data_IF_755885617620
#
_entry.id   IF_755885617620
#
_cell.length_a   1.000
_cell.length_b   1.000
_cell.length_c   1.000
_cell.angle_alpha   90.00
_cell.angle_beta   90.00
_cell.angle_gamma   90.00
#
_symmetry.space_group_name_H-M   'P 1'
#
loop_
_entity.id
_entity.type
_entity.pdbx_description
1 polymer ?
#
# COMPACT_ATOMS: atom_id res chain seq x y z
N UNK A 1 -0.82 -5.95 19.78
CA UNK A 1 0.31 -5.56 18.59
C UNK A 1 1.39 -5.55 18.98
N UNK A 2 2.17 -6.39 17.97
CA UNK A 2 3.75 -6.84 18.58
C UNK A 2 4.44 -5.43 18.13
N UNK A 3 5.05 -4.65 18.85
CA UNK A 3 5.81 -3.47 18.38
C UNK A 3 6.77 -3.58 17.30
N UNK A 4 7.39 -4.87 17.37
CA UNK A 4 7.73 -5.21 15.79
C UNK A 4 7.15 -5.10 15.28
N UNK A 5 5.83 -5.37 14.76
CA UNK A 5 5.25 -5.45 13.58
C UNK A 5 4.21 -3.66 13.40
N UNK A 6 4.45 -3.14 14.60
CA UNK A 6 3.62 -1.61 14.77
C UNK A 6 4.84 -0.83 13.81
N UNK A 7 5.89 -1.11 14.06
CA UNK A 7 7.33 -0.04 13.74
C UNK A 7 7.62 -0.84 11.70
N UNK A 8 7.19 -2.17 11.41
CA UNK A 8 7.44 -2.24 10.33
C UNK A 8 6.24 -1.49 9.35
N UNK A 9 5.13 -1.63 9.94
CA UNK A 9 3.58 -0.96 9.25
C UNK A 9 3.86 0.92 9.15
N UNK A 10 4.89 1.42 10.40
CA UNK A 10 5.44 2.92 10.28
C UNK A 10 6.62 2.61 8.80
N UNK A 11 6.96 1.97 9.06
CA UNK A 11 8.06 1.94 8.24
C UNK A 11 7.73 1.98 6.52
N UNK A 12 7.07 0.83 6.12
CA UNK A 12 6.05 0.96 4.87
C UNK A 12 4.98 1.96 4.53
N UNK A 13 4.39 2.07 5.30
CA UNK A 13 4.21 3.88 5.18
C UNK A 13 4.56 4.96 4.53
N UNK A 14 6.01 4.77 5.50
CA UNK A 14 6.87 5.77 4.56
C UNK A 14 7.59 5.86 3.58
N UNK A 15 7.83 4.22 3.33
CA UNK A 15 8.59 3.99 2.05
C UNK A 15 7.70 4.26 0.68
N UNK A 16 6.26 3.96 1.28
CA UNK A 16 5.25 3.97 0.23
C UNK A 16 5.30 5.80 -0.04
N UNK A 17 5.28 6.39 0.67
CA UNK A 17 5.02 7.88 0.88
C UNK A 17 6.23 8.60 0.22
N UNK A 18 7.67 8.08 0.45
CA UNK A 18 8.79 8.84 -0.14
C UNK A 18 9.07 8.03 -1.43
N UNK A 19 8.71 7.51 -1.84
CA UNK A 19 8.51 6.91 -3.64
C UNK A 19 8.01 7.92 -3.96
N UNK A 20 6.77 8.74 -4.01
CA UNK A 20 6.56 9.89 -4.90
C UNK A 20 4.86 9.15 -5.34
N UNK A 21 5.22 7.85 -5.71
CA UNK A 21 4.09 7.34 -6.55
C UNK A 21 2.94 6.82 -6.01
N UNK A 22 2.21 7.42 -5.06
CA UNK A 22 1.36 6.75 -4.17
C UNK A 22 0.45 7.96 -3.71
N UNK A 23 -1.23 7.83 -4.08
CA UNK A 23 -1.77 8.44 -3.56
C UNK A 23 -2.45 7.97 -2.26
N UNK A 24 -2.24 8.71 -1.05
CA UNK A 24 -2.66 8.47 -0.06
C UNK A 24 -4.20 9.33 0.54
N UNK A 25 -4.87 7.99 0.95
CA UNK A 25 -6.30 8.55 1.43
C UNK A 25 -7.02 7.76 2.26
N UNK A 26 -7.44 8.98 3.53
CA UNK A 26 -8.64 8.68 4.22
C UNK A 26 -9.66 8.90 4.34
N UNK A 27 -10.44 8.23 5.09
CA UNK A 27 -11.98 8.10 4.55
C UNK A 27 -12.74 8.53 5.64
N UNK A 28 -13.57 9.70 5.84
CA UNK A 28 -14.68 9.37 6.80
C UNK A 28 -16.28 8.98 6.38
N UNK A 29 -17.06 9.03 6.96
CA UNK A 29 -18.29 8.09 6.61
C UNK A 29 -19.19 8.77 5.43
N UNK A 30 -18.51 10.29 5.00
CA UNK A 30 -18.79 10.84 4.03
C UNK A 30 -18.47 11.62 3.13
N UNK A 31 -16.87 10.98 3.33
CA UNK A 31 -15.97 12.24 2.51
C UNK A 31 -14.34 11.41 2.37
N UNK A 32 -13.64 12.02 2.00
CA UNK A 32 -12.08 11.01 1.16
C UNK A 32 -11.68 12.41 1.28
N UNK A 33 -10.47 12.22 1.51
CA UNK A 33 -9.38 13.37 1.50
C UNK A 33 -8.04 12.40 0.85
N UNK A 34 -7.69 12.84 -0.40
CA UNK A 34 -6.79 12.54 -1.05
C UNK A 34 -5.58 13.53 -0.83
N UNK A 35 -4.31 12.50 -0.71
CA UNK A 35 -2.57 13.20 -0.28
C UNK A 35 -1.79 12.52 -1.49
N UNK A 36 -1.30 13.81 -1.75
CA UNK A 36 -0.26 13.56 -3.01
C UNK A 36 1.33 14.14 -2.16
N UNK A 37 1.97 13.64 -2.89
CA UNK A 37 3.70 14.01 -2.95
C UNK A 37 4.48 12.80 -2.65
N UNK A 38 6.13 12.98 -2.20
CA UNK A 38 6.45 12.27 -1.45
C UNK A 38 7.79 12.69 -1.05
N UNK A 39 7.83 14.03 -0.50
CA UNK A 39 8.61 14.97 0.12
C UNK A 39 7.97 15.37 1.53
N UNK A 40 8.30 15.42 2.42
CA UNK A 40 7.67 15.94 3.90
C UNK A 40 8.68 16.83 4.25
N UNK A 41 8.07 18.22 4.84
CA UNK A 41 8.75 18.72 5.60
C UNK A 41 9.15 18.23 6.95
N UNK A 42 8.23 17.67 7.34
CA UNK A 42 8.65 16.62 9.04
C UNK A 42 7.89 15.78 9.04
N UNK A 43 8.86 14.42 9.65
CA UNK A 43 8.09 12.83 9.70
C UNK A 43 8.59 12.99 11.06
N UNK A 44 7.62 11.81 11.57
CA UNK A 44 7.60 11.95 13.06
C UNK A 44 6.87 10.90 13.67
N UNK A 45 7.81 9.46 14.71
CA UNK A 45 7.33 8.45 14.65
C UNK A 45 7.58 8.39 16.13
N UNK A 46 6.15 8.49 16.97
CA UNK A 46 5.80 8.66 18.15
C UNK A 46 5.11 7.89 18.76
N UNK A 47 5.67 6.43 19.53
CA UNK A 47 5.04 5.30 20.11
C UNK A 47 4.22 4.90 18.81
N UNK A 48 3.03 4.41 19.33
CA UNK A 48 2.59 3.69 17.94
C UNK A 48 1.61 4.86 16.91
N UNK A 49 2.38 6.30 16.93
CA UNK A 49 1.84 6.97 15.99
C UNK A 49 2.73 7.60 15.38
N UNK A 50 2.21 7.53 13.83
CA UNK A 50 3.14 8.06 13.18
C UNK A 50 1.98 9.49 11.73
N UNK A 51 3.40 10.26 11.87
CA UNK A 51 3.05 11.85 11.38
C UNK A 51 3.81 12.09 10.06
N UNK A 52 3.22 12.64 8.95
CA UNK A 52 4.01 12.74 7.93
C UNK A 52 3.03 14.82 7.91
N UNK A 53 3.95 15.78 7.56
CA UNK A 53 3.47 16.79 7.65
C UNK A 53 4.24 17.43 5.59
N UNK A 54 3.72 17.98 4.89
CA UNK A 54 4.12 18.86 4.15
C UNK A 54 3.18 19.89 4.08
N UNK A 55 3.39 20.54 3.69
CA UNK A 55 3.03 22.20 3.50
C UNK A 55 1.82 22.41 3.46
N UNK A 56 1.21 22.06 2.72
CA UNK A 56 -0.70 21.97 2.19
C UNK A 56 -1.51 20.98 3.07
N UNK A 57 -0.73 19.73 3.77
CA UNK A 57 -1.77 18.88 4.37
C UNK A 57 -0.49 18.17 5.35
N UNK A 58 -1.04 17.32 6.33
CA UNK A 58 -1.01 16.44 7.06
C UNK A 58 -1.46 15.26 7.28
N UNK A 59 -0.90 14.10 7.31
CA UNK A 59 -1.32 12.91 7.82
C UNK A 59 -0.67 11.90 9.04
N UNK A 60 -2.05 12.29 9.78
CA UNK A 60 -1.78 11.27 11.04
C UNK A 60 -2.51 9.87 10.83
N UNK A 61 -1.78 9.18 11.49
CA UNK A 61 -1.75 7.30 11.15
C UNK A 61 -1.80 6.87 12.97
N UNK A 62 -2.57 6.30 13.40
CA UNK A 62 -2.45 5.52 14.70
C UNK A 62 -2.29 4.08 14.44
N UNK A 63 -0.94 3.48 14.20
CA UNK A 63 -0.59 2.28 13.84
C UNK A 63 -1.12 1.13 14.52
N UNK A 64 -1.20 1.81 15.91
CA UNK A 64 -2.36 0.21 17.13
C UNK A 64 -2.84 0.34 16.74
N UNK A 65 -4.09 1.08 15.33
CA UNK A 65 -5.27 0.93 15.30
C UNK A 65 -5.26 -0.45 13.70
N UNK A 66 -4.60 -0.55 13.65
CA UNK A 66 -3.91 -1.22 11.89
C UNK A 66 -4.51 -3.11 13.06
N UNK A 67 -5.56 -3.84 12.25
CA UNK A 67 -5.44 -4.83 12.37
C UNK A 67 -4.86 -5.74 11.21
N UNK A 68 -5.32 -5.32 9.75
CA UNK A 68 -4.62 -6.24 8.84
C UNK A 68 -4.45 -5.18 7.52
N UNK A 69 -3.55 -5.87 6.62
CA UNK A 69 -3.05 -4.80 5.90
C UNK A 69 -2.82 -5.60 4.54
N UNK A 70 -3.96 -4.88 3.77
CA UNK A 70 -4.11 -6.41 2.56
C UNK A 70 -3.46 -5.67 1.14
N UNK A 71 -2.83 -6.61 0.53
CA UNK A 71 -2.01 -6.33 -0.79
C UNK A 71 -3.38 -6.35 -2.11
N UNK A 72 -3.62 -5.58 -2.38
CA UNK A 72 -4.56 -5.62 -3.69
C UNK A 72 -3.66 -5.18 -5.14
N UNK A 73 -3.70 -6.20 -5.58
CA UNK A 73 -3.26 -6.12 -7.22
C UNK A 73 -4.06 -6.99 -8.14
N UNK A 74 -5.04 -6.32 -8.90
CA UNK A 74 -6.72 -7.15 -8.95
C UNK A 74 -6.79 -6.04 -10.28
N UNK A 75 -7.76 -6.73 -11.33
CA UNK A 75 -7.94 -6.29 -12.64
C UNK A 75 -9.70 -5.04 -12.04
N UNK A 76 -9.50 -3.66 -12.61
CA UNK A 76 -10.55 -3.16 -12.46
C UNK A 76 -11.73 -3.72 -13.47
N UNK A 77 -12.60 -2.87 -13.48
CA UNK A 77 -14.01 -2.89 -14.59
C UNK A 77 -14.06 -1.82 -15.59
N UNK A 78 -13.16 -1.05 -14.82
CA UNK A 78 -13.06 0.08 -16.19
C UNK A 78 -11.78 -0.73 -17.17
N UNK A 79 -11.19 -2.04 -17.09
CA UNK A 79 -9.68 -2.44 -17.73
C UNK A 79 -9.04 -1.75 -17.13
N UNK A 80 -8.60 -0.87 -16.69
CA UNK A 80 -7.15 -0.95 -15.17
C UNK A 80 -6.42 -1.61 -14.75
N UNK A 81 -5.50 -1.66 -14.54
CA UNK A 81 -5.39 -2.56 -12.97
C UNK A 81 -5.46 -1.71 -11.51
N UNK A 82 -5.82 -2.27 -10.06
CA UNK A 82 -5.46 -1.72 -8.66
C UNK A 82 -4.39 -2.16 -8.24
N UNK A 83 -3.49 -1.23 -7.94
CA UNK A 83 -2.77 -1.51 -7.18
C UNK A 83 -2.25 -0.80 -5.76
N UNK A 84 -3.21 -1.36 -4.42
CA UNK A 84 -3.24 -0.96 -3.72
C UNK A 84 -2.56 -1.51 -2.21
N UNK A 85 -2.65 -0.73 -1.28
CA UNK A 85 -2.02 -1.08 0.10
C UNK A 85 -3.27 -0.47 1.00
N UNK A 86 -3.64 -1.59 2.27
CA UNK A 86 -5.04 -0.74 2.72
C UNK A 86 -4.80 -1.13 4.34
N UNK A 87 -5.09 -0.25 4.45
CA UNK A 87 -4.46 -0.54 6.26
C UNK A 87 -6.25 -0.73 7.01
N UNK A 88 -6.45 -1.71 7.22
CA UNK A 88 -8.12 -1.67 8.17
C UNK A 88 -7.98 -2.06 9.30
N UNK A 89 -8.87 -1.46 10.43
CA UNK A 89 -9.11 -1.80 11.85
C UNK A 89 -9.73 -3.36 11.98
N UNK A 90 -9.92 -3.56 13.26
CA UNK A 90 -10.83 -4.79 13.79
C UNK A 90 -12.30 -5.08 13.18
N UNK A 91 -12.90 -3.77 12.45
CA UNK A 91 -13.99 -3.83 11.78
C UNK A 91 -13.99 -3.92 10.44
N UNK A 92 -12.74 -4.45 9.65
CA UNK A 92 -12.43 -4.05 8.40
C UNK A 92 -12.49 -2.48 7.44
N UNK A 93 -12.82 -1.93 8.15
CA UNK A 93 -12.84 -0.25 7.83
C UNK A 93 -11.44 -0.35 7.70
N UNK A 94 -11.49 0.47 6.61
CA UNK A 94 -10.03 1.43 5.99
C UNK A 94 -9.53 2.07 6.91
N UNK A 95 -8.80 2.41 7.53
CA UNK A 95 -8.29 3.62 8.24
C UNK A 95 -7.14 4.34 7.60
N UNK A 96 -6.60 3.66 6.33
CA UNK A 96 -5.46 4.62 5.26
C UNK A 96 -5.78 3.75 4.41
N UNK A 97 -5.16 4.02 2.77
CA UNK A 97 -4.60 3.34 1.90
C UNK A 97 -3.89 4.29 0.87
N UNK A 98 -2.97 3.45 0.26
CA UNK A 98 -1.98 3.85 -0.54
C UNK A 98 -1.96 3.07 -2.02
N UNK A 99 -2.69 3.84 -2.95
CA UNK A 99 -2.52 3.21 -3.96
C UNK A 99 -1.57 3.67 -5.23
N UNK A 100 -1.08 2.70 -5.36
CA UNK A 100 -0.07 3.33 -6.15
C UNK A 100 -0.59 3.54 -7.97
N UNK A 101 0.18 4.69 -8.54
CA UNK A 101 -0.80 5.44 -9.89
C UNK A 101 0.58 5.13 -10.99
N UNK A 102 0.08 4.27 -11.76
CA UNK A 102 0.74 4.12 -12.76
C UNK A 102 1.59 5.56 -13.44
N UNK A 103 0.81 6.70 -13.69
CA UNK A 103 0.90 7.66 -14.10
C UNK A 103 2.29 8.98 -13.41
N UNK A 104 2.60 8.07 -12.35
CA UNK A 104 3.82 8.81 -11.34
C UNK A 104 4.68 7.66 -11.47
N UNK A 105 5.15 6.81 -11.87
CA UNK A 105 5.61 5.75 -11.68
C UNK A 105 6.41 5.41 -13.01
N UNK A 106 7.80 5.23 -12.63
CA UNK A 106 8.67 4.50 -14.08
C UNK A 106 7.96 3.76 -14.62
N UNK A 107 8.20 4.01 -16.85
CA UNK A 107 7.78 3.13 -17.34
C UNK A 107 8.16 1.88 -17.32
N UNK A 108 9.67 1.10 -16.61
CA UNK A 108 9.88 0.34 -16.69
C UNK A 108 11.17 0.15 -15.09
N UNK A 109 10.28 -0.47 -14.42
CA UNK A 109 9.75 -2.02 -14.86
C UNK A 109 8.83 -2.11 -14.86
N UNK A 110 7.39 -2.79 -15.44
CA UNK A 110 6.20 -2.21 -15.49
C UNK A 110 5.55 -2.03 -13.96
N UNK A 111 4.41 -1.25 -13.97
CA UNK A 111 3.71 -1.31 -12.73
C UNK A 111 3.55 -1.75 -11.51
N UNK A 112 3.20 -3.08 -12.20
CA UNK A 112 2.46 -4.65 -11.58
C UNK A 112 3.64 -4.51 -11.16
N UNK A 113 4.81 -5.22 -11.93
CA UNK A 113 5.91 -5.62 -11.24
C UNK A 113 6.71 -4.61 -9.95
N UNK A 114 6.41 -3.64 -10.31
CA UNK A 114 7.26 -2.31 -9.22
C UNK A 114 6.57 -2.97 -8.02
N UNK A 115 5.38 -3.13 -7.89
CA UNK A 115 4.59 -2.93 -6.84
C UNK A 115 4.32 -4.29 -6.02
N UNK A 116 4.55 -5.61 -6.65
CA UNK A 116 4.97 -6.79 -6.46
C UNK A 116 6.22 -6.63 -5.79
N UNK A 117 7.35 -6.19 -6.33
CA UNK A 117 8.45 -5.94 -6.07
C UNK A 117 8.58 -5.79 -4.31
N UNK A 118 7.87 -4.85 -4.54
CA UNK A 118 8.11 -3.59 -3.09
C UNK A 118 7.20 -4.51 -2.10
N UNK A 119 5.87 -4.83 -2.16
CA UNK A 119 4.86 -5.77 -1.42
C UNK A 119 5.63 -7.17 -0.71
N UNK A 120 6.16 -7.72 -1.83
CA UNK A 120 7.19 -9.13 -1.36
C UNK A 120 8.00 -8.79 -0.24
N UNK A 121 8.52 -7.43 0.16
CA UNK A 121 9.36 -7.60 1.67
C UNK A 121 8.65 -7.50 2.33
N UNK A 122 7.36 -7.56 2.49
CA UNK A 122 6.68 -7.24 3.54
C UNK A 122 5.48 -8.69 3.81
N UNK A 123 5.80 -9.26 2.79
CA UNK A 123 4.42 -10.39 2.68
C UNK A 123 4.84 -10.99 4.07
N UNK A 124 5.62 -11.45 4.57
CA UNK A 124 6.23 -12.17 6.07
C UNK A 124 5.02 -11.42 6.99
N UNK A 125 5.26 -10.13 7.08
CA UNK A 125 4.08 -9.76 8.42
C UNK A 125 3.45 -10.60 8.17
N UNK A 126 2.61 -11.06 9.91
CA UNK A 126 1.46 -11.77 9.92
C UNK A 126 -0.05 -11.33 9.78
N UNK A 127 0.17 -9.87 10.14
CA UNK A 127 -1.15 -8.89 9.47
C UNK A 127 -1.31 -8.83 8.11
N UNK A 128 -0.57 -9.05 7.02
CA UNK A 128 -0.81 -9.25 5.49
C UNK A 128 -1.74 -9.84 5.47
N UNK A 129 -2.80 -9.73 4.36
CA UNK A 129 -3.37 -10.42 3.36
C UNK A 129 -3.03 -10.20 2.16
N UNK A 130 -2.64 -11.24 1.50
CA UNK A 130 -2.36 -11.37 0.37
C UNK A 130 -3.20 -11.91 -0.93
N UNK A 131 -3.56 -10.36 -1.44
CA UNK A 131 -5.08 -10.25 -2.48
C UNK A 131 -4.10 -9.93 -3.38
N UNK A 132 -3.25 -10.37 -4.02
CA UNK A 132 -2.35 -10.05 -5.18
C UNK A 132 -2.37 -10.61 -6.29
N UNK A 133 -3.25 -10.42 -7.45
CA UNK A 133 -3.28 -11.33 -8.16
C UNK A 133 -1.36 -11.90 -9.52
N UNK A 134 -0.89 -13.01 -9.14
CA UNK A 134 0.70 -13.06 -9.45
C UNK A 134 0.31 -12.90 -10.83
N UNK A 135 -0.53 -13.13 -11.53
CA UNK A 135 -0.76 -13.48 -13.21
C UNK A 135 -0.91 -12.40 -13.95
N UNK A 136 -0.71 -11.13 -13.59
CA UNK A 136 -1.05 -10.11 -13.78
C UNK A 136 0.36 -9.26 -13.96
N UNK A 137 1.42 -10.17 -12.91
CA UNK A 137 2.78 -9.46 -13.21
C UNK A 137 3.80 -10.64 -13.64
N UNK A 138 3.43 -11.80 -14.10
CA UNK A 138 4.21 -12.44 -14.95
C UNK A 138 2.69 -13.25 -15.62
N UNK A 139 2.48 -13.58 -16.86
CA UNK A 139 1.47 -14.07 -17.56
C UNK A 139 2.30 -15.08 -18.44
N UNK A 140 2.75 -16.17 -17.36
CA UNK A 140 3.31 -17.57 -17.88
C UNK A 140 3.76 -18.87 -17.49
N UNK A 141 3.67 -18.51 -15.59
CA UNK A 141 4.30 -19.67 -15.54
C UNK A 141 3.43 -21.16 -15.10
N UNK A 142 2.05 -21.18 -15.80
CA UNK A 142 1.11 -22.24 -15.76
C UNK A 142 0.80 -22.74 -17.32
N UNK A 143 1.68 -23.08 -18.09
CA UNK A 143 1.45 -23.68 -19.18
C UNK A 143 2.53 -24.55 -19.96
N UNK A 144 3.10 -25.62 -19.10
CA UNK A 144 4.52 -26.28 -19.73
C UNK A 144 3.98 -28.07 -19.21
N UNK A 145 3.61 -27.89 -20.59
CA UNK A 145 3.20 -29.89 -20.93
C UNK A 145 2.46 -30.38 -20.29
N UNK A 146 1.29 -30.62 -20.56
CA UNK A 146 0.27 -32.19 -20.79
C UNK A 146 0.73 -32.55 -22.35
N UNK A 147 1.52 -32.98 -22.44
CA UNK A 147 1.92 -33.86 -23.97
C UNK A 147 2.53 -34.92 -23.59
N UNK A 148 1.67 -36.43 -23.71
CA UNK A 148 2.49 -37.52 -23.96
C UNK A 148 2.64 -38.74 -22.31
#
# INVERSE_FOLDING_TARGET
>A
MDSKVTDRIGTMILEMFRSGMCLFSVRSPGSVAELYGGEARKVDVSGTSLTIEREAWHLHCRLETVETVVFDLSPKENGGIRMAVVFQDKHQVPVLRAAWLPRLMPDTPSPPEQFWAFTQRYIDLPVVVDARNRQLVSPGSGQGDSSE
#
